data_IF_063304520133
#
_entry.id   IF_063304520133
#
_cell.length_a   1.000
_cell.length_b   1.000
_cell.length_c   1.000
_cell.angle_alpha   90.00
_cell.angle_beta   90.00
_cell.angle_gamma   90.00
#
_symmetry.space_group_name_H-M   'P 1'
#
loop_
_entity.id
_entity.type
_entity.pdbx_description
1 polymer ?
#
# COMPACT_ATOMS: atom_id res chain seq x y z
N UNK A 1 19.08 10.48 5.60
CA UNK A 1 17.65 9.76 3.96
C UNK A 1 16.49 9.92 5.07
N UNK A 2 15.40 10.93 4.98
CA UNK A 2 14.38 10.96 5.55
C UNK A 2 13.06 9.72 4.66
N UNK A 3 12.72 9.15 5.40
CA UNK A 3 11.52 8.37 5.17
C UNK A 3 10.16 9.51 4.75
N UNK A 4 10.04 9.66 3.41
CA UNK A 4 8.63 9.88 3.15
C UNK A 4 7.38 9.16 3.06
N UNK A 5 6.52 9.15 3.94
CA UNK A 5 5.70 8.39 4.04
C UNK A 5 4.40 8.31 2.67
N UNK A 6 4.65 9.75 2.05
CA UNK A 6 3.79 10.01 0.89
C UNK A 6 4.02 9.61 -0.45
N UNK A 7 5.59 9.40 -0.50
CA UNK A 7 6.26 8.77 -1.50
C UNK A 7 5.89 7.89 -1.53
N UNK A 8 6.44 6.74 -0.76
CA UNK A 8 6.08 5.12 -0.54
C UNK A 8 4.68 4.88 -0.70
N UNK A 9 3.84 5.87 -0.37
CA UNK A 9 2.03 4.92 -0.94
C UNK A 9 2.06 5.52 -2.32
N UNK A 10 2.43 6.29 -2.89
CA UNK A 10 2.27 6.74 -4.33
C UNK A 10 3.02 5.97 -5.17
N UNK A 11 4.11 4.93 -4.53
CA UNK A 11 4.76 3.83 -5.43
C UNK A 11 4.30 2.69 -5.40
N UNK A 12 3.41 2.54 -3.90
CA UNK A 12 2.52 1.29 -4.05
C UNK A 12 1.30 1.36 -4.97
N UNK A 13 0.57 2.50 -4.77
CA UNK A 13 -0.21 2.92 -5.70
C UNK A 13 0.36 2.63 -7.08
N UNK A 14 1.21 3.60 -7.22
CA UNK A 14 1.71 2.95 -8.74
C UNK A 14 1.92 1.92 -9.28
N UNK A 15 2.44 0.81 -8.75
CA UNK A 15 2.57 -0.34 -9.04
C UNK A 15 1.55 -1.54 -8.89
N UNK A 16 0.19 -1.04 -7.84
CA UNK A 16 -1.33 -1.21 -7.96
C UNK A 16 -1.83 -1.44 -9.82
N UNK A 17 -1.49 0.19 -9.63
CA UNK A 17 -2.18 0.71 -10.71
C UNK A 17 -1.81 -0.38 -12.10
N UNK A 18 -0.55 -0.33 -12.25
CA UNK A 18 0.08 -1.24 -13.17
C UNK A 18 0.14 -2.52 -13.42
N UNK A 19 -0.41 -3.58 -12.08
CA UNK A 19 -0.72 -4.47 -12.36
C UNK A 19 -2.27 -5.15 -12.34
N UNK A 20 -3.37 -3.32 -13.09
CA UNK A 20 -4.62 -3.37 -12.77
C UNK A 20 -4.94 -3.83 -11.82
N UNK A 21 -4.73 -3.32 -10.29
CA UNK A 21 -5.73 -4.22 -9.31
C UNK A 21 -6.36 -2.95 -8.86
N UNK A 22 -7.73 -3.63 -8.23
CA UNK A 22 -8.00 -2.72 -7.55
C UNK A 22 -7.19 -2.46 -5.95
N UNK A 23 -7.41 -1.23 -5.13
CA UNK A 23 -7.09 -1.23 -3.58
C UNK A 23 -8.16 -2.54 -2.98
N UNK A 24 -9.18 -2.78 -3.25
CA UNK A 24 -9.81 -4.06 -2.39
C UNK A 24 -9.31 -5.10 -2.77
N UNK A 25 -8.83 -5.81 -4.01
CA UNK A 25 -7.82 -6.78 -4.88
C UNK A 25 -7.00 -6.93 -3.60
N UNK A 26 -5.99 -5.79 -3.60
CA UNK A 26 -4.91 -5.70 -3.03
C UNK A 26 -4.93 -6.23 -1.24
N UNK A 27 -6.01 -5.58 -0.74
CA UNK A 27 -6.10 -5.09 0.46
C UNK A 27 -6.73 -7.26 0.59
N UNK A 28 -7.26 -8.09 -0.15
CA UNK A 28 -7.99 -9.40 -0.16
C UNK A 28 -6.44 -10.41 -0.14
N UNK A 29 -5.58 -9.98 -1.14
CA UNK A 29 -4.67 -10.83 -1.20
C UNK A 29 -3.35 -10.60 -0.15
N UNK A 30 -3.34 -8.96 0.85
CA UNK A 30 -2.46 -8.91 1.75
C UNK A 30 -2.85 -9.21 2.97
N UNK A 31 -4.24 -9.33 3.71
CA UNK A 31 -4.77 -9.91 4.30
C UNK A 31 -5.13 -8.48 5.01
N UNK A 32 -4.92 -7.70 4.52
CA UNK A 32 -4.61 -6.28 4.97
C UNK A 32 -6.14 -5.51 5.44
N UNK A 33 -6.82 -4.48 6.55
CA UNK A 33 -8.03 -4.52 6.74
C UNK A 33 -8.71 -3.05 6.10
N UNK A 34 -10.43 -3.33 5.78
CA UNK A 34 -10.85 -1.70 4.88
C UNK A 34 -10.15 -0.75 4.91
N UNK A 35 -10.55 -0.42 4.10
CA UNK A 35 -9.23 1.05 3.89
C UNK A 35 -8.00 1.36 4.48
N UNK A 36 -7.17 0.22 4.75
CA UNK A 36 -5.99 0.42 5.11
C UNK A 36 -5.19 1.11 4.36
N UNK A 37 -5.18 0.53 3.11
CA UNK A 37 -3.87 0.42 1.96
C UNK A 37 -4.72 2.01 1.62
N UNK A 38 -5.86 2.32 1.39
CA UNK A 38 -6.38 4.03 0.61
C UNK A 38 -5.41 4.92 1.87
N UNK A 39 -5.47 4.68 2.76
CA UNK A 39 -4.67 5.18 3.87
C UNK A 39 -2.96 5.53 3.75
N UNK A 40 -2.31 4.24 3.67
CA UNK A 40 -1.20 4.10 2.94
C UNK A 40 -0.69 4.37 1.79
N UNK A 41 -1.76 4.56 0.73
CA UNK A 41 -1.31 4.87 -0.25
C UNK A 41 -1.39 6.70 -0.42
N UNK A 42 -2.44 7.36 0.60
CA UNK A 42 -2.24 8.81 1.25
C UNK A 42 -0.89 9.37 1.70
N UNK A 43 -0.37 8.29 2.26
CA UNK A 43 0.49 8.15 3.25
C UNK A 43 0.32 9.26 4.76
N UNK A 44 -1.32 8.97 4.72
CA UNK A 44 -2.04 9.07 6.12
C UNK A 44 -1.26 7.58 7.14
N UNK A 45 -1.34 6.49 6.96
CA UNK A 45 -0.94 5.47 7.78
C UNK A 45 0.41 4.78 7.03
N UNK A 46 1.17 4.75 8.02
CA UNK A 46 2.56 4.31 8.67
C UNK A 46 2.50 2.34 8.59
N UNK A 47 2.79 1.75 6.78
CA UNK A 47 2.71 0.48 6.72
C UNK A 47 4.18 -0.21 7.86
N UNK A 48 3.37 -1.05 8.26
CA UNK A 48 4.69 -1.96 9.30
C UNK A 48 5.53 -2.45 8.12
N UNK A 49 6.59 -3.67 8.78
CA UNK A 49 7.19 -4.25 7.75
C UNK A 49 6.53 -5.49 7.44
N UNK A 50 5.43 -5.82 8.27
CA UNK A 50 4.73 -6.57 8.18
C UNK A 50 4.00 -6.39 6.83
N UNK A 51 3.18 -5.55 7.24
CA UNK A 51 2.23 -5.09 6.04
C UNK A 51 3.02 -5.16 4.41
N UNK A 52 3.93 -4.44 4.22
CA UNK A 52 5.39 -3.86 2.85
C UNK A 52 5.62 -5.51 2.48
N UNK A 53 5.94 -6.66 3.39
CA UNK A 53 6.48 -8.10 2.96
C UNK A 53 4.82 -8.12 2.39
N UNK A 54 3.72 -8.13 2.77
CA UNK A 54 2.57 -8.53 2.06
C UNK A 54 2.08 -8.25 0.93
N UNK A 55 2.81 -6.67 1.01
CA UNK A 55 2.69 -5.74 0.04
C UNK A 55 3.27 -6.31 -1.26
N UNK A 56 4.47 -7.40 -1.12
CA UNK A 56 5.39 -7.71 -2.18
C UNK A 56 4.58 -8.13 -3.82
N UNK A 57 4.03 -6.71 -4.46
CA UNK A 57 3.70 -7.46 -5.61
C UNK A 57 4.57 -7.31 -6.60
#
# INVERSE_FOLDING_TARGET
>A
MVLDYLDIGKRIARRRKQLKLTQAQVEERADMGYKYLSNVERGVSIPSTEVIMRLAL
#
